data_IF_672972905790
#
_entry.id   IF_672972905790
#
_cell.length_a   1.000
_cell.length_b   1.000
_cell.length_c   1.000
_cell.angle_alpha   90.00
_cell.angle_beta   90.00
_cell.angle_gamma   90.00
#
_symmetry.space_group_name_H-M   'P 1'
#
loop_
_entity.id
_entity.type
_entity.pdbx_description
1 polymer ?
#
# COMPACT_ATOMS: atom_id res chain seq x y z
N UNK A 1 2.59 -9.00 12.66
CA UNK A 1 1.38 -9.67 10.85
C UNK A 1 0.07 -9.06 12.11
N UNK A 2 0.02 -9.58 13.40
CA UNK A 2 -1.89 -8.94 13.93
C UNK A 2 -1.83 -7.20 14.24
N UNK A 3 -0.55 -6.78 14.31
CA UNK A 3 -0.31 -5.33 14.76
C UNK A 3 -0.65 -4.40 13.69
N UNK A 4 -0.21 -4.91 12.56
CA UNK A 4 -0.64 -4.40 11.03
C UNK A 4 -2.06 -4.75 9.99
N UNK A 5 -2.98 -5.75 10.62
CA UNK A 5 -3.92 -6.57 10.72
C UNK A 5 -4.68 -7.08 9.12
N UNK A 6 -3.22 -7.69 9.15
CA UNK A 6 -2.80 -8.53 8.11
C UNK A 6 -3.71 -9.74 8.00
N UNK A 7 -4.78 -9.54 6.76
CA UNK A 7 -5.18 -10.38 6.36
C UNK A 7 -4.95 -10.85 4.56
N UNK A 8 -6.01 -11.72 3.80
CA UNK A 8 -5.51 -12.38 2.37
C UNK A 8 -6.46 -11.98 2.29
N UNK A 9 -7.79 -11.37 3.08
CA UNK A 9 -9.26 -11.40 2.10
C UNK A 9 -9.51 -9.56 2.83
N UNK A 10 -10.55 -9.14 2.48
CA UNK A 10 -10.96 -7.46 3.07
C UNK A 10 -12.24 -8.05 4.16
N UNK A 11 -12.62 -9.12 4.52
CA UNK A 11 -13.19 -9.19 5.42
C UNK A 11 -14.78 -8.99 4.88
N UNK A 12 -15.60 -8.80 6.02
CA UNK A 12 -17.18 -7.77 5.52
C UNK A 12 -18.20 -9.31 5.08
N UNK A 13 -18.78 -8.98 4.13
CA UNK A 13 -19.78 -9.70 3.79
C UNK A 13 -19.35 -10.76 2.79
N UNK A 14 -18.91 -10.27 1.78
CA UNK A 14 -18.72 -10.86 0.51
C UNK A 14 -16.58 -11.59 0.67
N UNK A 15 -16.33 -11.07 1.85
CA UNK A 15 -14.52 -11.82 1.70
C UNK A 15 -13.92 -11.65 0.66
N UNK A 16 -13.79 -10.66 -0.60
CA UNK A 16 -12.72 -10.85 -1.67
C UNK A 16 -11.06 -10.85 -1.51
N UNK A 17 -10.64 -11.44 -1.91
CA UNK A 17 -9.34 -11.65 -1.90
C UNK A 17 -8.61 -10.23 -2.26
N UNK A 18 -7.52 -10.12 -1.57
CA UNK A 18 -6.65 -9.08 -1.51
C UNK A 18 -5.33 -9.15 -2.68
N UNK A 19 -5.78 -8.94 -3.95
CA UNK A 19 -4.23 -9.22 -4.30
C UNK A 19 -3.18 -8.84 -4.25
N UNK A 20 -2.17 -9.78 -4.36
CA UNK A 20 -0.90 -9.25 -3.87
C UNK A 20 -0.67 -9.32 -2.09
N UNK A 21 -1.39 -9.51 -1.48
CA UNK A 21 -1.19 -9.22 0.40
C UNK A 21 -0.53 -10.29 0.92
N UNK A 22 0.24 -11.30 0.08
CA UNK A 22 0.86 -12.29 0.38
C UNK A 22 2.56 -11.50 0.33
N UNK A 23 2.44 -10.51 -0.72
CA UNK A 23 3.41 -9.50 -1.24
C UNK A 23 4.42 -9.07 0.01
N UNK A 24 3.21 -8.31 1.22
CA UNK A 24 3.81 -7.72 2.18
C UNK A 24 4.04 -8.77 3.18
N UNK A 25 3.54 -9.79 3.72
CA UNK A 25 4.07 -10.94 4.68
C UNK A 25 5.21 -11.71 3.96
N UNK A 26 6.07 -11.64 3.22
CA UNK A 26 7.23 -12.32 2.60
C UNK A 26 7.96 -11.28 2.30
N UNK A 27 7.89 -10.05 2.46
CA UNK A 27 8.53 -8.66 2.72
C UNK A 27 8.83 -8.55 3.95
N UNK A 28 8.07 -8.60 5.18
CA UNK A 28 7.89 -8.73 6.20
C UNK A 28 9.29 -9.73 7.08
N UNK A 29 8.95 -10.67 6.51
CA UNK A 29 9.87 -12.01 6.76
C UNK A 29 11.25 -11.78 6.57
N UNK A 30 11.35 -11.27 5.14
CA UNK A 30 12.71 -11.03 4.36
C UNK A 30 13.50 -9.92 5.19
N UNK A 31 12.74 -8.55 5.65
CA UNK A 31 13.13 -7.27 6.29
C UNK A 31 13.66 -7.59 7.51
N UNK A 32 12.94 -8.83 8.59
CA UNK A 32 13.13 -9.41 9.48
C UNK A 32 14.19 -10.30 9.53
N UNK A 33 14.70 -11.12 8.45
CA UNK A 33 15.66 -12.15 8.30
C UNK A 33 16.82 -11.31 8.01
N UNK A 34 16.70 -10.03 7.43
CA UNK A 34 18.10 -8.87 6.94
C UNK A 34 18.19 -8.39 8.13
N UNK A 35 17.67 -8.28 9.20
CA UNK A 35 17.85 -7.39 10.37
C UNK A 35 17.90 -6.27 9.46
N UNK A 36 17.01 -5.83 8.97
CA UNK A 36 15.97 -4.19 8.83
C UNK A 36 16.43 -3.34 9.93
N UNK A 37 16.85 -2.29 10.52
CA UNK A 37 16.63 -1.22 11.16
C UNK A 37 15.63 -0.30 11.76
N UNK A 38 15.07 -0.48 13.00
CA UNK A 38 13.14 -0.23 13.06
C UNK A 38 13.27 1.28 12.37
N UNK A 39 14.35 2.10 12.37
CA UNK A 39 14.22 3.76 11.38
C UNK A 39 13.39 2.82 9.96
N UNK A 40 14.18 2.27 9.16
CA UNK A 40 14.35 2.20 8.20
C UNK A 40 12.77 1.31 7.71
N UNK A 41 12.75 0.39 9.00
CA UNK A 41 11.26 -0.29 8.96
C UNK A 41 10.46 0.97 9.06
N UNK A 42 10.16 1.64 9.72
CA UNK A 42 9.38 2.93 9.44
C UNK A 42 8.83 3.77 8.43
N UNK A 43 10.24 3.83 8.20
CA UNK A 43 10.20 4.51 6.56
C UNK A 43 9.47 3.99 5.72
N UNK A 44 9.82 3.20 5.37
CA UNK A 44 9.38 2.14 4.59
C UNK A 44 7.55 2.07 4.89
N UNK A 45 7.34 1.76 5.87
CA UNK A 45 5.62 1.45 6.33
C UNK A 45 5.10 2.90 6.01
N UNK A 46 5.45 4.06 5.94
CA UNK A 46 5.11 5.21 6.40
C UNK A 46 5.10 5.98 5.11
N UNK A 47 6.32 5.94 4.01
CA UNK A 47 6.72 6.43 3.06
C UNK A 47 7.23 5.68 2.34
N UNK A 48 7.30 4.44 2.07
CA UNK A 48 8.23 3.80 0.98
C UNK A 48 8.77 4.07 -0.44
N UNK A 49 7.50 4.61 -0.78
CA UNK A 49 6.95 4.81 -2.24
C UNK A 49 7.65 6.08 -2.42
N UNK A 50 8.15 7.08 -1.49
CA UNK A 50 8.47 8.51 -1.79
C UNK A 50 10.01 8.24 -1.39
N UNK A 51 10.55 6.82 -0.99
CA UNK A 51 12.11 7.40 -1.01
C UNK A 51 13.21 6.75 -2.24
N UNK A 52 14.05 7.79 -2.10
CA UNK A 52 15.10 7.97 -3.14
C UNK A 52 15.98 6.60 -3.45
N UNK A 53 16.49 6.26 -2.03
CA UNK A 53 17.06 4.91 -2.62
C UNK A 53 16.09 3.88 -1.73
N UNK A 54 15.47 3.39 -2.80
CA UNK A 54 14.48 2.44 -2.00
C UNK A 54 15.38 0.77 -1.58
N UNK A 55 15.17 -0.10 -0.84
CA UNK A 55 16.00 -1.15 -0.14
C UNK A 55 15.02 -2.28 -1.70
N UNK A 56 16.29 -2.73 -2.49
CA UNK A 56 15.61 -3.78 -3.18
C UNK A 56 15.75 -5.02 -2.75
N UNK A 57 14.61 -6.11 -3.35
CA UNK A 57 15.19 -7.82 -3.24
C UNK A 57 16.42 -8.22 -3.51
N UNK A 58 16.73 -8.60 -2.90
CA UNK A 58 17.92 -9.47 -2.77
C UNK A 58 18.32 -9.98 -5.01
N UNK A 59 17.42 -11.28 -4.76
CA UNK A 59 17.24 -11.84 -5.82
C UNK A 59 16.79 -10.85 -7.08
N UNK A 60 15.51 -10.49 -7.14
CA UNK A 60 14.64 -10.22 -8.39
C UNK A 60 14.96 -8.13 -8.48
N UNK A 61 15.85 -7.57 -7.72
CA UNK A 61 16.10 -6.48 -7.65
C UNK A 61 14.82 -5.67 -7.91
N UNK A 62 13.48 -5.96 -7.58
CA UNK A 62 12.25 -5.23 -7.43
C UNK A 62 12.38 -4.49 -5.81
N UNK A 63 11.55 -3.30 -6.22
CA UNK A 63 11.63 -2.11 -4.72
C UNK A 63 10.62 -2.94 -3.27
N UNK A 64 11.26 -2.88 -2.59
CA UNK A 64 10.60 -3.78 -1.65
C UNK A 64 10.03 -2.73 -0.28
N UNK A 65 10.74 -1.37 -0.70
CA UNK A 65 10.39 -0.10 0.24
C UNK A 65 9.07 -0.08 0.18
N UNK A 66 8.37 -0.13 -0.88
CA UNK A 66 6.86 0.32 -1.24
C UNK A 66 6.11 -0.85 -0.96
N UNK A 67 6.63 -2.31 -0.87
CA UNK A 67 5.87 -3.21 -0.34
C UNK A 67 5.47 -3.28 1.46
N UNK A 68 6.16 -1.60 1.75
CA UNK A 68 5.73 -2.06 3.10
C UNK A 68 4.13 -0.72 3.25
N UNK A 69 4.55 0.15 2.18
CA UNK A 69 3.20 0.78 2.49
C UNK A 69 1.74 0.35 2.44
N UNK A 70 1.93 -1.07 2.08
CA UNK A 70 0.39 -1.85 1.59
C UNK A 70 -0.10 -2.09 3.02
N UNK A 71 0.28 -2.03 4.21
CA UNK A 71 -0.41 -2.21 5.61
C UNK A 71 -1.40 -0.93 5.90
N UNK A 72 -1.54 0.05 5.02
CA UNK A 72 -2.24 1.25 5.04
C UNK A 72 -3.89 0.41 4.88
N UNK A 73 -3.73 -0.48 3.65
CA UNK A 73 -5.29 -1.04 3.13
C UNK A 73 -5.57 -2.01 3.34
N UNK A 74 -4.44 -3.07 4.49
CA UNK A 74 -4.91 -4.13 4.78
C UNK A 74 -6.17 -3.53 5.89
N UNK A 75 -7.42 -5.04 6.61
CA UNK A 75 -8.14 -4.81 7.18
C UNK A 75 -9.68 -4.94 6.45
N UNK A 76 -10.91 -4.64 7.21
CA UNK A 76 -11.96 -4.90 6.92
C UNK A 76 -12.71 -3.71 5.87
N UNK A 77 -13.20 -4.18 4.86
CA UNK A 77 -13.41 -3.20 3.61
C UNK A 77 -14.73 -3.57 3.20
N UNK A 78 -16.11 -2.33 3.56
CA UNK A 78 -17.07 -2.14 3.33
C UNK A 78 -17.16 -2.20 1.56
N UNK A 79 -18.04 -3.33 0.83
CA UNK A 79 -18.30 -3.46 -0.44
C UNK A 79 -18.80 -2.72 -1.07
N UNK A 80 -19.99 -1.73 -0.68
CA UNK A 80 -21.10 -0.96 -0.90
C UNK A 80 -21.45 -0.09 0.28
N UNK A 81 -20.97 0.65 0.81
CA UNK A 81 -21.27 1.26 2.39
C UNK A 81 -22.51 2.55 1.68
N UNK A 82 -23.41 2.52 2.39
CA UNK A 82 -24.60 3.73 2.52
C UNK A 82 -24.26 4.81 2.65
N UNK A 83 -23.34 4.73 3.75
CA UNK A 83 -22.30 6.42 4.37
C UNK A 83 -21.47 6.15 3.97
N UNK A 84 -20.92 6.34 2.66
CA UNK A 84 -19.92 6.51 1.97
C UNK A 84 -18.51 7.40 2.76
N UNK A 85 -18.96 8.71 3.28
CA UNK A 85 -17.90 9.74 3.83
C UNK A 85 -17.95 8.99 5.61
N UNK A 86 -18.53 8.74 6.07
CA UNK A 86 -18.78 7.84 7.19
C UNK A 86 -17.97 6.76 7.16
N UNK A 87 -17.89 5.25 6.29
CA UNK A 87 -17.13 4.75 5.56
C UNK A 87 -15.75 5.28 5.42
N UNK A 88 -15.29 5.75 5.24
CA UNK A 88 -14.06 7.01 4.85
C UNK A 88 -13.36 7.00 5.58
N UNK A 89 -14.34 7.77 7.06
CA UNK A 89 -14.27 8.38 7.96
C UNK A 89 -13.15 7.45 9.14
N UNK A 90 -14.12 6.19 9.31
CA UNK A 90 -14.13 4.70 10.04
C UNK A 90 -12.31 4.54 9.37
N UNK A 91 -12.20 4.03 8.28
CA UNK A 91 -11.34 3.34 7.39
C UNK A 91 -9.91 4.53 8.04
N UNK A 92 -10.01 6.14 7.84
CA UNK A 92 -9.11 6.56 8.27
C UNK A 92 -8.54 6.47 9.39
N UNK A 93 -9.82 6.63 10.43
CA UNK A 93 -9.22 6.60 11.89
C UNK A 93 -8.57 5.34 12.31
N UNK A 94 -9.15 4.08 11.48
CA UNK A 94 -8.49 2.62 12.40
C UNK A 94 -7.19 2.97 11.38
N UNK A 95 -6.71 3.52 9.92
CA UNK A 95 -5.33 3.71 9.40
C UNK A 95 -4.94 4.66 10.58
N UNK A 96 -4.83 5.28 11.07
CA UNK A 96 -4.65 5.95 12.47
C UNK A 96 -4.82 5.33 14.03
N UNK A 97 -5.11 4.49 14.30
CA UNK A 97 -5.14 3.55 15.36
C UNK A 97 -4.09 2.54 15.01
N UNK A 98 -4.04 2.04 13.66
CA UNK A 98 -3.07 1.15 13.42
C UNK A 98 -1.71 1.79 13.44
N UNK A 99 -1.21 2.52 12.64
CA UNK A 99 -0.03 2.94 12.45
C UNK A 99 0.30 3.88 13.98
N UNK A 100 -0.10 4.25 15.02
CA UNK A 100 0.16 4.83 16.01
C UNK A 100 0.00 3.62 17.15
N UNK A 101 -0.36 2.53 17.40
CA UNK A 101 -0.10 1.64 17.90
C UNK A 101 0.95 0.44 17.65
N UNK A 102 1.29 0.48 16.26
CA UNK A 102 2.10 -0.71 16.00
C UNK A 102 3.52 0.38 15.92
N UNK A 103 3.80 1.59 15.25
CA UNK A 103 4.82 2.45 15.42
C UNK A 103 5.24 3.23 16.65
N UNK A 104 4.18 3.81 17.24
CA UNK A 104 4.65 4.88 18.62
C UNK A 104 4.15 3.90 19.40
N UNK A 105 3.25 2.70 19.66
CA UNK A 105 2.83 2.08 21.14
C UNK A 105 1.91 3.40 21.92
N UNK A 106 1.28 4.47 21.14
CA UNK A 106 0.33 4.82 22.02
C UNK A 106 -1.05 5.16 20.76
N UNK A 107 -2.38 5.42 21.93
CA UNK A 107 -3.63 5.28 21.22
C UNK A 107 -3.92 6.85 20.73
N UNK A 108 -3.27 6.99 19.88
CA UNK A 108 -3.83 8.09 19.11
C UNK A 108 -5.04 8.41 18.54
N UNK A 109 -5.69 7.12 18.20
CA UNK A 109 -7.49 7.38 18.10
C UNK A 109 -8.18 8.02 19.13
N UNK A 110 -7.71 7.92 20.31
CA UNK A 110 -8.11 8.47 21.46
C UNK A 110 -8.49 10.06 21.41
N UNK A 111 -7.55 10.69 20.63
CA UNK A 111 -7.42 12.23 20.29
C UNK A 111 -8.67 12.17 19.19
N UNK A 112 -9.32 11.64 18.53
CA UNK A 112 -10.61 11.95 18.08
C UNK A 112 -11.58 13.18 18.47
N UNK A 113 -12.02 12.47 19.84
CA UNK A 113 -13.17 13.50 20.38
C UNK A 113 -12.51 14.17 21.58
N UNK A 114 -11.77 14.22 21.51
CA UNK A 114 -10.77 15.05 23.12
C UNK A 114 -9.71 14.95 23.16
N UNK A 115 -8.70 16.24 23.49
CA UNK A 115 -7.02 15.79 23.66
C UNK A 115 -6.40 14.45 24.66
N UNK A 116 -5.89 13.72 24.14
CA UNK A 116 -5.38 12.41 25.10
C UNK A 116 -5.65 12.58 26.40
N UNK A 117 -5.49 11.85 27.15
CA UNK A 117 -6.00 11.62 28.76
C UNK A 117 -4.83 11.56 29.17
N UNK A 118 -3.43 11.16 28.85
CA UNK A 118 -2.68 10.89 29.29
C UNK A 118 -1.17 11.60 28.40
N UNK A 119 -0.99 11.30 26.88
CA UNK A 119 -0.20 11.67 26.25
C UNK A 119 -0.15 13.04 26.02
N UNK A 120 0.69 14.14 25.22
CA UNK A 120 0.97 15.52 24.87
C UNK A 120 0.23 15.26 23.28
N UNK A 121 -0.93 14.49 23.32
CA UNK A 121 -1.47 14.66 21.83
C UNK A 121 -2.70 15.42 22.17
N UNK A 122 -3.11 16.31 21.17
CA UNK A 122 -3.90 17.43 21.11
C UNK A 122 -5.26 16.75 20.29
N UNK A 123 -6.59 16.78 19.54
CA UNK A 123 -7.68 16.77 18.51
C UNK A 123 -6.85 17.34 17.63
N UNK A 124 -6.00 18.44 17.72
CA UNK A 124 -5.43 19.14 15.92
C UNK A 124 -4.48 18.27 16.06
N UNK A 125 -3.56 17.18 16.29
CA UNK A 125 -2.69 16.52 15.66
C UNK A 125 -3.28 15.25 15.33
N UNK A 126 -4.51 14.92 15.81
CA UNK A 126 -4.95 13.43 14.94
C UNK A 126 -5.68 14.30 13.87
N UNK A 127 -6.30 15.22 13.78
CA UNK A 127 -6.83 15.84 12.74
C UNK A 127 -6.19 16.29 11.65
N UNK A 128 -4.83 17.00 11.80
CA UNK A 128 -3.64 16.79 11.25
C UNK A 128 -3.13 15.71 10.06
N UNK A 129 -2.70 14.78 11.13
CA UNK A 129 -2.93 13.30 10.56
C UNK A 129 -3.80 12.76 9.78
N UNK A 130 -4.78 12.43 10.07
CA UNK A 130 -6.16 12.49 9.38
C UNK A 130 -6.39 13.31 8.08
N UNK A 131 -6.14 14.62 8.02
CA UNK A 131 -5.73 14.91 6.72
C UNK A 131 -4.87 15.11 5.38
N UNK A 132 -3.98 14.65 6.32
CA UNK A 132 -2.53 13.89 5.57
C UNK A 132 -3.09 12.97 4.80
N UNK A 133 -3.80 11.51 5.73
CA UNK A 133 -4.26 10.66 4.70
C UNK A 133 -5.80 10.62 4.56
N UNK A 134 -6.22 11.47 4.03
CA UNK A 134 -7.12 12.41 3.27
C UNK A 134 -6.80 12.47 2.13
N UNK A 135 -5.52 12.94 1.73
CA UNK A 135 -4.46 13.41 0.73
C UNK A 135 -4.08 12.75 0.22
N UNK A 136 -4.01 11.13 0.75
CA UNK A 136 -2.99 10.40 -0.06
C UNK A 136 -4.42 9.03 -0.88
N UNK A 137 -3.81 8.70 -1.59
CA UNK A 137 -4.75 7.48 -2.90
C UNK A 137 -4.12 6.56 -2.67
N UNK A 138 -4.60 5.39 -2.43
CA UNK A 138 -4.21 3.81 -3.32
C UNK A 138 -3.59 3.87 -4.65
N UNK A 139 -2.46 3.18 -4.80
CA UNK A 139 -2.08 3.70 -6.62
C UNK A 139 -1.69 1.84 -6.64
N UNK A 140 -1.94 1.46 -7.20
CA UNK A 140 -1.05 0.22 -8.27
C UNK A 140 -0.01 0.56 -8.93
N UNK A 141 1.13 0.33 -7.73
CA UNK A 141 3.15 0.38 -8.31
C UNK A 141 3.61 -0.90 -9.14
N UNK A 142 4.30 -0.58 -10.08
CA UNK A 142 5.41 -1.11 -10.47
C UNK A 142 6.36 -1.40 -9.38
N UNK A 143 6.85 -2.66 -9.09
CA UNK A 143 7.61 -3.00 -8.26
C UNK A 143 8.97 -2.63 -8.79
N UNK A 144 9.24 -2.41 -9.65
CA UNK A 144 10.35 -2.67 -10.87
C UNK A 144 10.93 -0.82 -10.86
N UNK A 145 12.37 -0.52 -10.23
CA UNK A 145 12.79 0.91 -10.13
C UNK A 145 13.36 0.94 -11.41
N UNK A 146 13.75 0.24 -12.05
CA UNK A 146 14.34 0.41 -13.47
C UNK A 146 13.53 0.11 -14.41
N UNK A 147 12.31 0.30 -14.31
CA UNK A 147 11.14 0.40 -15.85
C UNK A 147 11.61 -0.55 -16.14
N UNK A 148 12.21 -1.92 -16.31
CA UNK A 148 12.11 -3.15 -17.22
C UNK A 148 10.43 -4.01 -17.68
N UNK A 149 9.75 -3.46 -16.26
CA UNK A 149 8.75 -3.76 -16.62
C UNK A 149 7.43 -3.33 -17.46
N UNK A 150 7.44 -2.35 -17.12
CA UNK A 150 7.26 -0.71 -18.34
C UNK A 150 7.62 -0.89 -19.55
N UNK A 151 9.17 -1.08 -19.41
CA UNK A 151 9.94 -1.22 -21.39
C UNK A 151 9.14 -2.38 -22.05
N UNK A 152 8.69 -3.43 -21.15
CA UNK A 152 8.39 -4.80 -21.74
C UNK A 152 7.05 -4.55 -22.41
N UNK A 153 5.81 -3.96 -21.25
CA UNK A 153 4.77 -3.93 -21.28
C UNK A 153 4.60 -3.30 -22.90
N UNK A 154 5.56 -2.02 -22.85
CA UNK A 154 5.38 -0.67 -24.35
C UNK A 154 5.93 -1.86 -25.20
N UNK A 155 6.77 -2.93 -25.34
CA UNK A 155 7.66 -3.82 -26.78
C UNK A 155 6.31 -4.05 -27.02
N UNK A 156 5.55 -5.00 -25.91
CA UNK A 156 4.27 -5.70 -26.00
C UNK A 156 3.44 -5.23 -26.97
N UNK A 157 3.15 -3.85 -26.39
CA UNK A 157 2.06 -2.96 -26.63
C UNK A 157 2.05 -2.62 -28.48
N UNK A 158 3.65 -2.24 -28.56
CA UNK A 158 4.47 -2.05 -30.07
C UNK A 158 3.63 -3.34 -30.97
N UNK A 159 4.53 -4.21 -30.63
CA UNK A 159 4.35 -5.42 -31.49
C UNK A 159 2.85 -5.85 -31.57
N UNK A 160 1.66 -6.12 -30.71
CA UNK A 160 0.33 -6.66 -30.91
C UNK A 160 -0.47 -5.17 -31.77
N UNK A 161 0.11 -3.59 -31.84
CA UNK A 161 -0.35 -2.80 -32.75
C UNK A 161 0.13 -3.04 -34.25
N UNK A 162 1.25 -3.63 -34.27
CA UNK A 162 1.69 -4.49 -36.14
C UNK A 162 1.02 -5.27 -36.31
N UNK A 163 0.22 -6.22 -35.37
CA UNK A 163 0.03 -7.70 -36.17
C UNK A 163 -1.26 -7.23 -37.30
N UNK A 164 -1.90 -6.48 -37.14
CA UNK A 164 -3.12 -5.81 -37.70
C UNK A 164 -2.21 -5.88 -38.92
N UNK A 165 -1.71 -5.00 -39.22
CA UNK A 165 -0.98 -4.42 -39.97
C UNK A 165 -0.57 -5.29 -41.29
N UNK A 166 0.18 -6.37 -40.51
CA UNK A 166 1.32 -7.31 -40.86
C UNK A 166 0.33 -8.39 -41.63
N UNK A 167 -0.54 -8.93 -40.97
CA UNK A 167 -1.88 -9.55 -41.50
C UNK A 167 -2.34 -9.10 -43.05
N UNK A 168 -2.87 -8.06 -42.70
CA UNK A 168 -3.44 -6.90 -44.28
C UNK A 168 -1.96 -6.91 -45.53
N UNK A 169 -0.98 -6.90 -44.86
CA UNK A 169 0.04 -6.91 -46.00
C UNK A 169 0.04 -8.56 -46.49
N UNK A 170 -0.01 -9.63 -45.55
CA UNK A 170 0.07 -10.73 -46.24
C UNK A 170 -1.34 -11.12 -46.98
N UNK A 171 -2.16 -10.77 -47.09
CA UNK A 171 -3.90 -10.92 -47.49
C UNK A 171 -3.57 -10.52 -49.02
N UNK A 172 -2.83 -9.60 -49.37
CA UNK A 172 -2.83 -8.74 -50.56
C UNK A 172 -1.90 -9.14 -51.48
N UNK A 173 -0.80 -10.57 -51.78
CA UNK A 173 -0.10 -10.54 -52.46
C UNK A 173 -1.09 -11.34 -53.56
N UNK A 174 -1.68 -11.37 -54.71
CA UNK A 174 -2.36 -12.43 -55.78
C UNK A 174 -1.25 -13.12 -56.49
#
# INVERSE_FOLDING_TARGET
>A
MDLVRYAETCGHEFDYPIPGAHQYRDYLIRAFNADVSYDQLVREHLAGDLLTSPRLHPDSGLNESIIGTGFWFLGEATHAPVDVKGDEAGRIDNQIDVMSKTFLGITLACARCHDHKFDAISTKDYYAISGFLQSSRRQEALLDPHRRIAEGREQIRQIQAKIPQTLEASQGEP
#
